data_IF_853039827939
#
_entry.id   IF_853039827939
#
_cell.length_a   1.000
_cell.length_b   1.000
_cell.length_c   1.000
_cell.angle_alpha   90.00
_cell.angle_beta   90.00
_cell.angle_gamma   90.00
#
_symmetry.space_group_name_H-M   'P 1'
#
loop_
_entity.id
_entity.type
_entity.pdbx_description
1 polymer ?
#
# COMPACT_ATOMS: atom_id res chain seq x y z
N UNK A 1 7.07 -12.05 8.19
CA UNK A 1 5.77 -12.08 7.38
C UNK A 1 5.01 -12.64 7.15
N UNK A 2 3.57 -12.51 7.40
CA UNK A 2 2.83 -14.03 6.72
C UNK A 2 2.18 -13.38 5.32
N UNK A 3 2.23 -14.31 4.81
CA UNK A 3 1.36 -13.62 3.22
C UNK A 3 -0.13 -14.93 3.27
N UNK A 4 -0.88 -13.71 2.60
CA UNK A 4 -2.41 -14.51 2.90
C UNK A 4 -2.73 -14.65 1.08
N UNK A 5 -3.40 -15.74 0.74
CA UNK A 5 -3.15 -16.13 -0.76
C UNK A 5 -4.89 -15.91 -1.12
N UNK A 6 -5.08 -15.14 -2.11
CA UNK A 6 -6.56 -15.65 -2.48
C UNK A 6 -7.01 -15.27 -4.43
N UNK A 7 -8.20 -15.61 -4.60
CA UNK A 7 -8.28 -15.72 -6.17
C UNK A 7 -8.06 -16.87 -6.68
N UNK A 8 -7.03 -17.04 -8.08
CA UNK A 8 -7.01 -18.03 -8.56
C UNK A 8 -5.13 -18.66 -8.24
N UNK A 9 -4.78 -19.73 -8.03
CA UNK A 9 -3.70 -19.89 -7.66
C UNK A 9 -2.53 -19.84 -8.66
N UNK A 10 -2.99 -20.22 -9.82
CA UNK A 10 -2.68 -20.65 -11.42
C UNK A 10 -2.31 -19.17 -11.88
N UNK A 11 -3.25 -18.19 -11.57
CA UNK A 11 -3.51 -16.81 -12.45
C UNK A 11 -2.35 -16.03 -12.11
N UNK A 12 -2.32 -14.81 -12.28
CA UNK A 12 -1.33 -13.83 -12.81
C UNK A 12 -1.01 -12.95 -11.46
N UNK A 13 0.35 -13.84 -10.78
CA UNK A 13 0.91 -13.67 -9.70
C UNK A 13 0.93 -11.87 -9.39
N UNK A 14 -0.43 -11.16 -8.39
CA UNK A 14 0.19 -10.15 -7.94
C UNK A 14 -0.05 -9.46 -6.17
N UNK A 15 0.99 -9.36 -6.08
CA UNK A 15 1.64 -8.38 -4.34
C UNK A 15 0.78 -7.53 -4.29
N UNK A 16 0.18 -7.49 -2.85
CA UNK A 16 -0.89 -6.70 -2.65
C UNK A 16 -0.21 -5.64 -1.71
N UNK A 17 0.38 -5.02 -0.98
CA UNK A 17 0.55 -4.27 0.21
C UNK A 17 -0.85 -3.07 0.72
N UNK A 18 -1.09 -3.76 1.60
CA UNK A 18 -2.49 -3.26 2.19
C UNK A 18 -2.14 -2.20 2.68
N UNK A 19 -3.64 -1.23 2.71
CA UNK A 19 -3.49 0.21 3.57
C UNK A 19 -2.94 0.19 4.72
N UNK A 20 -2.62 1.42 5.86
CA UNK A 20 -2.94 1.25 7.11
C UNK A 20 -4.04 1.75 8.10
N UNK A 21 -4.84 0.96 8.87
CA UNK A 21 -3.57 -0.13 9.53
C UNK A 21 -4.64 -1.44 9.02
N UNK A 22 -4.83 -2.26 8.18
CA UNK A 22 -4.83 -3.34 7.38
C UNK A 22 -3.49 -4.45 7.57
N UNK A 23 -4.11 -5.94 7.73
CA UNK A 23 -3.44 -6.97 7.72
C UNK A 23 -3.75 -7.48 5.96
N UNK A 24 -2.58 -8.52 5.74
CA UNK A 24 -2.81 -8.77 4.81
C UNK A 24 -4.67 -9.97 4.58
N UNK A 25 -5.00 -10.50 5.55
CA UNK A 25 -6.49 -10.97 6.02
C UNK A 25 -7.42 -10.06 5.09
N UNK A 26 -7.25 -8.87 4.70
CA UNK A 26 -8.24 -8.00 4.56
C UNK A 26 -8.39 -8.25 2.93
N UNK A 27 -7.27 -8.48 2.23
CA UNK A 27 -7.09 -9.06 0.86
C UNK A 27 -8.36 -9.82 0.67
N UNK A 28 -8.96 -10.83 1.28
CA UNK A 28 -10.06 -11.24 1.40
C UNK A 28 -11.83 -11.37 0.44
N UNK A 29 -11.55 -10.11 1.05
CA UNK A 29 -12.66 -9.09 0.23
C UNK A 29 -12.80 -9.09 -1.17
N UNK A 30 -11.50 -9.31 -1.94
CA UNK A 30 -11.14 -9.30 -3.42
C UNK A 30 -10.92 -10.67 -3.72
N UNK A 31 -11.07 -11.22 -3.05
CA UNK A 31 -10.82 -12.76 -3.53
C UNK A 31 -11.57 -13.44 -4.87
N UNK A 32 -13.14 -12.75 -5.06
CA UNK A 32 -14.35 -13.43 -5.73
C UNK A 32 -13.57 -12.54 -6.81
N UNK A 33 -12.89 -11.25 -6.86
CA UNK A 33 -12.63 -10.33 -8.33
C UNK A 33 -11.18 -11.01 -8.74
N UNK A 34 -10.69 -10.74 -7.64
CA UNK A 34 -9.28 -11.75 -8.63
C UNK A 34 -9.72 -13.43 -8.96
N UNK A 35 -10.34 -14.14 -8.46
CA UNK A 35 -10.73 -15.44 -9.30
C UNK A 35 -11.10 -15.34 -10.46
N UNK A 36 -12.63 -13.99 -10.63
CA UNK A 36 -12.87 -13.75 -12.22
C UNK A 36 -12.04 -13.51 -12.84
N UNK A 37 -11.15 -12.43 -12.54
CA UNK A 37 -9.73 -11.94 -13.53
C UNK A 37 -8.78 -12.81 -13.88
N UNK A 38 -8.37 -14.06 -13.47
CA UNK A 38 -7.15 -14.74 -13.20
C UNK A 38 -6.06 -14.29 -12.85
N UNK A 39 -6.56 -13.28 -11.42
CA UNK A 39 -5.12 -13.14 -10.83
C UNK A 39 -5.04 -13.82 -9.23
N UNK A 40 -3.62 -14.58 -9.16
CA UNK A 40 -2.83 -15.19 -7.77
C UNK A 40 -3.01 -13.84 -6.63
N UNK A 41 -3.79 -13.33 -6.23
CA UNK A 41 -3.31 -12.52 -5.07
C UNK A 41 -3.15 -12.60 -3.98
N UNK A 42 -1.15 -11.75 -3.48
CA UNK A 42 -0.92 -12.26 -2.49
C UNK A 42 -0.86 -10.98 -1.79
N UNK A 43 -1.10 -11.21 -0.18
CA UNK A 43 -1.52 -9.96 0.73
C UNK A 43 -0.65 -10.46 1.87
N UNK A 44 0.82 -9.41 1.53
CA UNK A 44 1.54 -9.89 2.66
C UNK A 44 0.70 -8.87 4.27
N UNK A 45 0.78 -9.27 5.21
CA UNK A 45 0.78 -8.43 6.51
C UNK A 45 2.25 -8.35 7.48
N UNK A 46 2.39 -6.81 7.19
CA UNK A 46 3.50 -6.49 7.29
C UNK A 46 3.97 -7.17 8.78
N UNK A 47 5.52 -7.43 9.41
CA UNK A 47 5.83 -8.03 10.31
C UNK A 47 5.47 -7.57 11.87
N UNK A 48 5.27 -6.21 12.18
CA UNK A 48 5.05 -5.69 13.40
C UNK A 48 3.52 -5.68 13.30
N UNK A 49 2.79 -5.97 12.32
CA UNK A 49 1.33 -6.80 12.66
C UNK A 49 1.22 -7.59 13.36
N UNK A 50 2.26 -8.36 13.20
CA UNK A 50 2.26 -10.05 13.78
C UNK A 50 2.92 -10.29 14.77
N UNK A 51 3.31 -9.44 15.50
CA UNK A 51 4.23 -9.21 16.76
C UNK A 51 5.69 -9.75 16.54
N UNK A 52 6.47 -9.09 15.33
CA UNK A 52 7.67 -9.83 14.93
C UNK A 52 8.11 -8.39 15.65
N UNK A 53 9.09 -8.51 16.05
CA UNK A 53 10.46 -7.94 16.65
C UNK A 53 11.10 -7.33 15.83
N UNK A 54 11.11 -7.13 14.61
CA UNK A 54 11.91 -5.87 14.02
C UNK A 54 11.74 -5.06 13.94
N UNK A 55 12.60 -4.17 13.44
CA UNK A 55 12.74 -2.85 12.92
C UNK A 55 11.74 -2.28 12.14
N UNK A 56 10.86 -1.50 11.90
CA UNK A 56 9.80 -1.15 10.81
C UNK A 56 10.94 -0.50 9.68
N UNK A 57 10.94 -0.87 8.76
CA UNK A 57 11.40 -0.48 7.32
C UNK A 57 10.85 -1.22 6.21
N UNK A 58 10.96 0.36 5.28
CA UNK A 58 10.77 -0.89 3.53
C UNK A 58 11.58 -1.77 3.40
N UNK A 59 12.59 -1.89 3.57
CA UNK A 59 14.23 -2.71 3.40
C UNK A 59 13.43 -4.45 3.92
N UNK A 60 12.81 -4.55 5.23
CA UNK A 60 12.54 -5.67 5.62
C UNK A 60 11.55 -6.02 5.00
N UNK A 61 10.16 -5.45 4.35
CA UNK A 61 9.03 -5.52 4.25
C UNK A 61 9.86 -6.24 2.61
N UNK A 62 10.37 -5.59 2.02
CA UNK A 62 10.75 -6.21 0.33
C UNK A 62 11.68 -7.33 0.63
N UNK A 63 12.50 -7.59 1.22
CA UNK A 63 13.78 -8.57 1.72
C UNK A 63 12.63 -9.97 1.71
N UNK A 64 11.54 -9.50 2.61
CA UNK A 64 10.73 -11.10 3.12
C UNK A 64 9.60 -11.13 2.11
N UNK A 65 9.10 -10.20 0.83
CA UNK A 65 8.48 -10.38 0.10
C UNK A 65 8.99 -11.04 -0.88
N UNK A 66 10.62 -10.75 -1.20
CA UNK A 66 11.22 -11.60 -2.11
C UNK A 66 11.74 -12.97 -2.07
N UNK A 67 12.20 -13.20 -0.72
CA UNK A 67 12.02 -14.84 -0.02
C UNK A 67 10.31 -15.14 0.13
N UNK A 68 9.55 -14.57 -0.24
CA UNK A 68 8.15 -15.37 -0.14
C UNK A 68 8.09 -15.89 -2.05
N UNK A 69 8.59 -14.90 -2.65
CA UNK A 69 8.09 -15.09 -4.39
C UNK A 69 9.44 -16.38 -4.76
N UNK A 70 10.45 -16.35 -4.16
CA UNK A 70 11.46 -17.39 -4.47
C UNK A 70 10.93 -18.38 -3.41
N UNK A 71 10.34 -18.20 -2.79
CA UNK A 71 10.32 -19.62 -2.51
C UNK A 71 9.03 -20.58 -2.76
N UNK A 72 8.17 -20.02 -3.47
CA UNK A 72 6.85 -20.29 -4.34
C UNK A 72 7.37 -19.84 -5.96
N UNK A 73 8.12 -19.93 -6.21
CA UNK A 73 8.88 -20.29 -7.86
C UNK A 73 8.34 -19.10 -9.26
N UNK A 74 7.78 -17.80 -7.59
CA UNK A 74 7.47 -16.60 -8.62
C UNK A 74 8.54 -15.74 -9.33
N UNK A 75 9.34 -16.01 -10.38
CA UNK A 75 10.13 -15.19 -11.11
C UNK A 75 9.95 -13.80 -11.30
N UNK A 76 8.44 -12.92 -11.74
CA UNK A 76 8.16 -11.59 -11.87
C UNK A 76 6.41 -11.51 -11.73
N UNK A 77 6.21 -10.48 -10.58
CA UNK A 77 4.91 -9.95 -10.60
C UNK A 77 4.34 -9.31 -10.50
N UNK A 78 3.32 -8.56 -10.83
CA UNK A 78 2.67 -7.06 -10.51
C UNK A 78 2.92 -6.84 -9.04
N UNK A 79 2.91 -5.69 -8.70
CA UNK A 79 2.33 -5.37 -7.44
C UNK A 79 1.59 -3.93 -7.35
N UNK A 80 1.14 -4.10 -6.23
CA UNK A 80 0.14 -2.85 -5.99
C UNK A 80 -0.07 -2.67 -4.49
N UNK A 81 0.08 -1.15 -4.07
CA UNK A 81 -0.62 -0.76 -2.83
C UNK A 81 -1.35 0.05 -2.66
N UNK A 82 -2.02 0.31 -1.85
CA UNK A 82 -3.36 1.01 -1.10
C UNK A 82 -2.81 1.82 -0.35
N UNK A 83 -3.58 3.12 -0.29
CA UNK A 83 -2.96 3.95 0.94
C UNK A 83 -1.57 4.10 1.08
N UNK A 84 -1.42 4.31 2.32
CA UNK A 84 0.13 3.80 3.78
C UNK A 84 0.26 2.19 2.58
N UNK A 85 0.02 1.96 1.47
CA UNK A 85 0.74 0.26 1.35
C UNK A 85 1.65 0.79 0.34
N UNK A 86 0.77 1.84 -0.54
CA UNK A 86 1.48 2.53 -1.82
C UNK A 86 3.33 2.56 -1.64
N UNK A 87 3.69 3.23 -0.55
CA UNK A 87 5.14 3.51 -0.56
C UNK A 87 5.72 2.22 -0.48
N UNK A 88 5.35 0.90 0.57
CA UNK A 88 5.91 -0.11 0.64
C UNK A 88 6.17 -0.62 -0.90
N UNK A 89 4.83 -0.76 -1.95
CA UNK A 89 4.87 -1.32 -3.21
C UNK A 89 5.73 -0.89 -3.98
N UNK A 90 5.76 0.24 -4.02
CA UNK A 90 6.73 1.41 -4.68
C UNK A 90 8.30 1.12 -4.23
N UNK A 91 8.59 1.09 -2.67
CA UNK A 91 9.72 0.71 -2.75
C UNK A 91 10.16 -0.73 -3.00
N UNK A 92 9.43 -1.77 -2.71
CA UNK A 92 9.42 -3.48 -3.43
C UNK A 92 9.63 -2.98 -4.96
N UNK A 93 8.96 -2.59 -5.52
CA UNK A 93 9.17 -2.04 -7.20
C UNK A 93 10.14 -1.60 -7.72
N UNK A 94 11.02 -0.67 -7.34
CA UNK A 94 11.60 0.43 -7.74
C UNK A 94 13.11 -0.13 -7.33
N UNK A 95 13.56 -1.16 -6.00
CA UNK A 95 14.34 -1.65 -5.90
C UNK A 95 14.67 -3.06 -6.18
N UNK A 96 13.60 -3.63 -7.22
CA UNK A 96 13.39 -5.02 -7.59
C UNK A 96 13.18 -4.79 -8.91
N UNK A 97 13.53 -4.04 -9.61
CA UNK A 97 12.80 -3.54 -11.07
C UNK A 97 12.62 -5.08 -12.38
N UNK A 98 13.59 -6.11 -11.98
CA UNK A 98 13.66 -7.58 -12.64
C UNK A 98 12.31 -8.20 -12.07
N UNK A 99 12.18 -8.09 -10.92
CA UNK A 99 11.38 -8.93 -10.39
C UNK A 99 9.89 -8.60 -10.72
N UNK A 100 9.70 -7.07 -11.50
CA UNK A 100 8.51 -6.49 -10.92
C UNK A 100 7.98 -6.04 -12.57
N UNK A 101 6.84 -6.72 -13.21
CA UNK A 101 5.87 -6.27 -14.22
C UNK A 101 5.63 -4.69 -14.72
N UNK A 102 4.78 -4.86 -13.59
CA UNK A 102 4.08 -3.09 -12.92
C UNK A 102 4.02 -2.87 -11.78
N UNK A 103 3.86 -1.68 -11.50
CA UNK A 103 3.54 -1.34 -9.99
C UNK A 103 2.45 -0.24 -10.34
N UNK A 104 1.28 -0.57 -9.19
CA UNK A 104 -0.07 0.00 -8.80
C UNK A 104 -0.30 0.76 -7.80
N UNK A 105 -0.17 2.21 -7.55
CA UNK A 105 -0.37 3.15 -6.57
C UNK A 105 -2.48 3.36 -6.65
N UNK A 106 -3.08 2.73 -5.48
CA UNK A 106 -4.40 2.83 -5.64
C UNK A 106 -4.69 3.87 -4.14
N UNK A 107 -5.24 5.11 -4.59
CA UNK A 107 -5.46 6.02 -3.42
C UNK A 107 -3.86 6.26 -2.26
N UNK A 108 -3.10 6.34 -3.22
CA UNK A 108 -1.57 6.02 -2.43
C UNK A 108 -1.18 7.48 -1.63
N UNK A 109 -0.86 7.18 -0.60
CA UNK A 109 0.01 8.41 -0.02
C UNK A 109 1.60 8.48 -0.60
N UNK A 110 1.37 9.65 -0.90
CA UNK A 110 2.53 10.70 -1.51
C UNK A 110 3.80 10.68 -0.66
N UNK A 111 4.74 11.48 -1.15
CA UNK A 111 5.99 12.06 -0.36
C UNK A 111 5.14 12.14 1.04
N UNK A 112 6.44 12.60 2.16
CA UNK A 112 5.83 12.80 3.47
C UNK A 112 5.86 14.12 3.55
N UNK A 113 6.58 14.80 2.74
CA UNK A 113 6.79 16.20 3.20
C UNK A 113 5.08 16.57 2.57
N UNK A 114 5.46 16.37 0.99
CA UNK A 114 3.59 17.24 0.55
C UNK A 114 2.91 16.67 1.15
N UNK A 115 2.47 15.14 1.73
CA UNK A 115 1.47 14.57 2.27
C UNK A 115 0.87 15.39 3.72
N UNK A 116 2.06 15.54 4.50
CA UNK A 116 1.59 16.02 5.87
C UNK A 116 1.01 17.56 5.64
N UNK A 117 1.30 17.96 4.66
CA UNK A 117 1.25 20.17 4.34
C UNK A 117 -0.42 19.98 3.71
N UNK A 118 -0.56 18.88 2.68
CA UNK A 118 -1.59 18.45 2.25
C UNK A 118 -2.95 18.01 2.53
N UNK A 119 -2.91 17.05 3.37
CA UNK A 119 -4.28 16.19 4.19
C UNK A 119 -4.82 17.11 5.08
N UNK A 120 -6.41 17.18 4.61
CA UNK A 120 -7.15 17.66 4.86
C UNK A 120 -8.08 16.88 5.93
N UNK A 121 -8.08 15.39 5.67
CA UNK A 121 -8.97 14.69 6.10
C UNK A 121 -8.87 15.05 8.07
N UNK A 122 -10.14 15.36 8.57
CA UNK A 122 -9.57 15.28 9.97
C UNK A 122 -9.17 14.39 11.03
N UNK A 123 -9.84 12.75 10.32
CA UNK A 123 -9.16 11.40 11.15
C UNK A 123 -7.56 11.73 11.26
N UNK A 124 -7.41 11.53 9.42
CA UNK A 124 -5.89 11.46 9.33
C UNK A 124 -4.84 12.84 9.85
N UNK A 125 -5.59 13.80 9.97
CA UNK A 125 -5.08 15.23 11.10
C UNK A 125 -4.35 14.80 12.37
N UNK A 126 -5.59 14.10 13.17
CA UNK A 126 -5.36 13.64 14.02
C UNK A 126 -4.67 12.40 14.11
N UNK A 127 -4.17 11.36 13.52
CA UNK A 127 -2.84 10.29 13.64
C UNK A 127 -2.01 11.21 13.10
N UNK A 128 -2.06 11.75 12.50
CA UNK A 128 -0.53 12.68 11.80
C UNK A 128 0.02 13.43 13.75
N UNK A 129 -0.84 14.03 14.22
CA UNK A 129 -0.62 14.94 15.28
C UNK A 129 -0.37 13.61 16.40
N UNK A 130 -0.78 12.68 16.54
CA UNK A 130 -0.74 11.47 17.54
C UNK A 130 0.70 10.97 17.59
N UNK A 131 1.15 10.47 16.48
CA UNK A 131 2.14 9.99 15.92
C UNK A 131 3.33 10.89 15.80
N UNK A 132 3.09 12.22 15.59
CA UNK A 132 4.26 13.08 15.69
C UNK A 132 4.44 13.60 16.81
N UNK A 133 3.73 13.81 17.83
CA UNK A 133 3.60 14.35 19.45
C UNK A 133 3.75 13.54 20.48
N UNK A 134 3.63 12.63 20.47
CA UNK A 134 3.03 11.91 21.73
C UNK A 134 4.14 10.35 22.06
N UNK A 135 3.83 9.88 23.22
CA UNK A 135 4.78 8.86 23.94
C UNK A 135 3.96 7.82 22.50
N UNK A 136 5.19 6.92 22.41
CA UNK A 136 4.51 5.25 22.40
C UNK A 136 3.25 4.98 22.99
N UNK A 137 3.26 5.05 24.78
CA UNK A 137 2.38 4.53 25.23
C UNK A 137 0.88 5.07 25.16
N UNK A 138 1.19 6.36 25.00
CA UNK A 138 -0.05 7.84 25.07
C UNK A 138 -0.54 7.36 23.83
N UNK A 139 -0.06 6.91 22.58
CA UNK A 139 -0.86 6.96 21.22
C UNK A 139 -1.25 5.40 21.71
N UNK A 140 -0.78 4.25 21.99
CA UNK A 140 -1.36 3.09 22.53
C UNK A 140 -3.33 3.67 22.97
N UNK A 141 -2.69 4.09 23.95
CA UNK A 141 -4.13 4.37 25.13
C UNK A 141 -4.65 5.06 24.01
N UNK A 142 -4.93 6.48 23.06
CA UNK A 142 -5.83 6.91 22.49
C UNK A 142 -6.27 6.36 21.46
N UNK A 143 -5.35 5.23 20.86
CA UNK A 143 -5.50 3.80 19.98
C UNK A 143 -6.72 3.05 20.19
N UNK A 144 -6.51 2.96 21.53
CA UNK A 144 -7.14 2.10 22.43
C UNK A 144 -8.75 2.57 22.48
N UNK A 145 -8.62 3.62 23.25
CA UNK A 145 -10.17 4.52 23.40
C UNK A 145 -10.86 4.72 21.77
N UNK A 146 -10.15 5.08 20.77
CA UNK A 146 -10.89 5.03 19.38
C UNK A 146 -11.19 3.45 19.04
N UNK A 147 -10.99 2.39 19.43
CA UNK A 147 -11.72 0.89 19.56
C UNK A 147 -10.86 0.16 17.93
N UNK A 148 -9.54 0.98 18.47
CA UNK A 148 -8.57 -0.29 17.51
C UNK A 148 -7.57 -1.06 18.30
N UNK A 149 -7.72 -2.32 17.92
CA UNK A 149 -6.94 -3.66 18.23
C UNK A 149 -5.76 -3.45 18.92
N UNK A 150 -5.32 -3.97 20.01
CA UNK A 150 -3.74 -3.48 19.91
C UNK A 150 -2.52 -3.60 19.01
N UNK A 151 -2.93 -4.88 18.50
CA UNK A 151 -1.76 -5.12 17.04
C UNK A 151 -2.35 -4.32 15.96
N UNK A 152 -3.23 -3.94 15.86
CA UNK A 152 -4.00 -3.04 14.95
C UNK A 152 -3.09 -1.51 15.04
N UNK A 153 -3.07 -0.88 16.35
CA UNK A 153 -2.85 0.22 16.97
C UNK A 153 -1.35 0.04 16.99
N UNK A 154 -0.47 -1.01 17.44
CA UNK A 154 1.17 -1.30 17.06
C UNK A 154 1.40 -0.99 15.73
N UNK A 155 0.75 -1.93 15.03
CA UNK A 155 0.94 -1.77 13.49
C UNK A 155 0.78 -0.48 12.83
N UNK A 156 0.02 0.56 12.72
CA UNK A 156 -0.31 1.67 12.72
C UNK A 156 0.62 2.85 12.86
N UNK A 157 1.01 2.25 14.11
CA UNK A 157 2.56 3.43 14.75
C UNK A 157 3.99 2.86 14.04
N UNK A 158 3.82 1.59 13.57
CA UNK A 158 5.07 1.14 13.34
C UNK A 158 5.11 1.54 11.65
N UNK A 159 3.80 1.49 11.24
CA UNK A 159 4.02 2.22 9.88
C UNK A 159 3.87 3.63 9.76
N UNK A 160 3.30 4.33 10.34
CA UNK A 160 3.29 5.84 10.34
C UNK A 160 5.19 6.32 10.42
N UNK A 161 5.87 5.53 11.26
CA UNK A 161 7.23 6.00 12.10
C UNK A 161 8.02 5.69 10.41
N UNK A 162 7.34 4.45 9.46
CA UNK A 162 8.29 4.35 7.96
C UNK A 162 8.07 5.37 7.37
N UNK A 163 6.32 5.71 7.36
CA UNK A 163 5.89 6.52 6.13
C UNK A 163 6.39 8.31 6.15
N UNK A 164 6.35 8.41 7.45
CA UNK A 164 6.76 9.76 7.74
C UNK A 164 8.01 9.70 8.00
N UNK A 165 9.12 8.84 7.89
CA UNK A 165 10.81 9.17 7.94
C UNK A 165 11.20 9.18 6.57
N UNK A 166 12.26 9.83 6.16
CA UNK A 166 13.19 9.97 4.65
C UNK A 166 12.72 8.74 3.81
N UNK A 167 12.53 8.92 2.16
CA UNK A 167 11.99 7.78 1.69
C UNK A 167 13.64 7.35 0.88
N UNK A 168 14.95 8.15 1.39
CA UNK A 168 15.85 8.04 0.39
C UNK A 168 16.13 6.38 0.04
N UNK A 169 15.78 5.52 0.43
CA UNK A 169 15.82 3.99 0.56
C UNK A 169 15.37 3.79 -1.62
N UNK A 170 14.50 4.32 -1.46
CA UNK A 170 13.40 4.20 -2.58
C UNK A 170 14.05 4.58 -3.83
N UNK A 171 14.59 3.30 -4.80
CA UNK A 171 15.02 3.59 -5.99
C UNK A 171 14.16 4.40 -6.99
N UNK A 172 13.49 5.69 -6.76
CA UNK A 172 12.73 6.26 -8.06
C UNK A 172 13.37 6.18 -9.67
N UNK A 173 14.65 6.23 -9.63
CA UNK A 173 15.05 6.24 -10.99
C UNK A 173 14.66 5.11 -11.65
N UNK A 174 15.05 3.78 -10.95
CA UNK A 174 14.78 2.37 -11.38
C UNK A 174 12.98 1.66 -11.26
N UNK A 175 12.34 2.68 -10.97
CA UNK A 175 10.97 2.38 -11.14
C UNK A 175 10.24 1.83 -12.33
N UNK A 176 9.72 0.13 -12.59
CA UNK A 176 8.84 0.10 -13.54
C UNK A 176 7.95 1.21 -13.80
N UNK A 177 6.97 0.67 -15.11
CA UNK A 177 5.68 1.37 -14.84
C UNK A 177 4.88 1.18 -13.88
N UNK A 178 4.18 3.02 -13.69
CA UNK A 178 3.80 3.17 -12.11
C UNK A 178 2.42 3.61 -12.62
N UNK A 179 1.40 2.98 -12.25
CA UNK A 179 -0.09 3.37 -12.52
C UNK A 179 -0.80 3.93 -11.51
N UNK A 180 -0.97 4.81 -11.87
CA UNK A 180 -1.56 5.85 -10.39
C UNK A 180 -3.10 5.96 -10.76
N UNK A 181 -3.82 5.09 -9.66
CA UNK A 181 -5.45 5.36 -9.46
C UNK A 181 -5.84 6.45 -8.54
N UNK A 182 -6.19 7.22 -8.61
CA UNK A 182 -6.17 8.26 -7.83
C UNK A 182 -7.91 9.42 -7.70
N UNK A 183 -8.35 9.93 -6.81
CA UNK A 183 -9.13 10.92 -6.85
C UNK A 183 -8.95 12.41 -6.20
N UNK A 184 -9.18 13.49 -7.30
CA UNK A 184 -9.18 14.60 -6.95
C UNK A 184 -9.55 15.19 -5.58
N UNK A 185 -11.14 14.41 -4.90
CA UNK A 185 -11.18 14.93 -3.45
C UNK A 185 -10.91 13.52 -2.88
N UNK A 186 -9.82 13.03 -2.77
CA UNK A 186 -9.26 12.39 -1.71
C UNK A 186 -8.80 13.13 -0.63
N UNK A 187 -9.02 13.07 0.45
CA UNK A 187 -9.10 14.03 1.83
C UNK A 187 -7.96 13.48 2.58
N UNK A 188 -7.92 12.00 2.64
CA UNK A 188 -7.14 11.38 3.29
C UNK A 188 -5.66 11.08 2.76
N UNK A 189 -5.39 11.59 1.39
CA UNK A 189 -4.05 10.95 0.81
C UNK A 189 -4.36 11.79 -0.16
N UNK A 190 -4.57 12.99 -0.55
CA UNK A 190 -4.30 14.05 -0.90
C UNK A 190 -3.69 14.12 -2.53
N UNK A 191 -4.31 13.99 -3.86
CA UNK A 191 -3.52 13.90 -5.01
C UNK A 191 -2.28 14.81 -5.20
N UNK A 192 -2.21 16.09 -4.61
CA UNK A 192 -1.12 16.97 -4.33
C UNK A 192 -0.06 16.07 -4.07
N UNK A 193 -0.35 15.26 -2.98
CA UNK A 193 1.08 14.63 -2.72
C UNK A 193 1.64 13.63 -3.39
N UNK A 194 1.02 12.92 -4.03
CA UNK A 194 1.11 11.82 -5.07
C UNK A 194 1.60 12.24 -6.56
N UNK A 195 1.14 13.74 -6.72
CA UNK A 195 1.66 14.26 -8.20
C UNK A 195 2.96 14.75 -7.61
N UNK A 196 3.63 15.23 -6.55
CA UNK A 196 5.01 15.67 -6.90
C UNK A 196 5.87 14.14 -6.73
N UNK A 197 5.34 13.67 -5.78
CA UNK A 197 5.90 11.43 -5.86
C UNK A 197 5.95 11.43 -7.44
N UNK A 198 5.16 11.62 -8.03
CA UNK A 198 5.43 11.00 -9.77
C UNK A 198 6.34 11.83 -10.60
N UNK A 199 6.76 12.52 -10.35
CA UNK A 199 7.85 13.78 -10.41
C UNK A 199 8.76 13.04 -10.55
N UNK A 200 9.19 12.15 -9.54
CA UNK A 200 10.65 11.51 -9.63
C UNK A 200 10.65 10.13 -10.31
N UNK A 201 9.29 9.65 -11.10
CA UNK A 201 9.30 8.48 -11.41
C UNK A 201 9.83 8.64 -13.26
N UNK A 202 9.94 7.89 -13.54
CA UNK A 202 10.68 7.98 -15.11
C UNK A 202 9.41 7.43 -15.75
N UNK A 203 8.90 6.59 -15.55
CA UNK A 203 7.33 6.30 -16.46
C UNK A 203 6.27 5.95 -15.36
N UNK A 204 5.12 6.71 -15.68
CA UNK A 204 3.78 6.93 -14.63
C UNK A 204 2.71 6.92 -16.08
N UNK A 205 1.41 6.59 -15.70
CA UNK A 205 0.82 6.86 -16.06
C UNK A 205 -0.84 6.91 -15.13
N UNK A 206 -1.57 8.19 -15.41
CA UNK A 206 -2.71 8.63 -14.70
C UNK A 206 -4.16 7.89 -14.97
N UNK A 207 -4.70 7.63 -13.55
CA UNK A 207 -6.20 7.50 -14.07
C UNK A 207 -7.20 8.47 -12.65
N UNK A 208 -7.27 9.19 -12.89
CA UNK A 208 -8.04 10.53 -12.20
C UNK A 208 -9.77 9.49 -11.98
N UNK A 209 -9.99 9.63 -10.88
CA UNK A 209 -11.63 9.37 -10.47
C UNK A 209 -12.13 10.96 -10.25
N UNK A 210 -13.30 11.60 -10.98
CA UNK A 210 -13.67 12.10 -10.04
C UNK A 210 -14.79 11.84 -9.13
N UNK A 211 -15.23 12.74 -8.41
CA UNK A 211 -15.78 12.59 -6.97
C UNK A 211 -15.78 10.97 -6.06
N UNK A 212 -14.95 10.38 -6.36
CA UNK A 212 -14.26 9.52 -5.44
C UNK A 212 -13.57 9.70 -4.06
N UNK A 213 -14.21 9.56 -2.88
CA UNK A 213 -13.54 9.47 -1.59
C UNK A 213 -12.49 8.92 -1.15
N UNK A 214 -11.38 8.81 -0.84
CA UNK A 214 -10.22 7.53 -0.07
C UNK A 214 -10.80 6.30 -0.55
N UNK A 215 -11.85 6.25 0.27
CA UNK A 215 -12.73 4.45 0.48
C UNK A 215 -13.05 4.09 -0.45
N UNK A 216 -14.01 5.18 -1.05
CA UNK A 216 -14.73 4.35 -2.62
C UNK A 216 -13.71 4.42 -3.59
N UNK A 217 -12.86 4.76 -3.71
CA UNK A 217 -11.62 4.16 -5.06
C UNK A 217 -11.33 2.93 -4.91
N UNK A 218 -11.15 2.10 -3.83
CA UNK A 218 -11.18 0.68 -3.04
C UNK A 218 -12.28 0.18 -3.22
N UNK A 219 -13.15 0.42 -2.22
CA UNK A 219 -14.63 0.30 -2.08
C UNK A 219 -15.71 0.58 -2.70
N UNK A 220 -15.65 1.02 -3.75
CA UNK A 220 -17.48 0.99 -4.61
C UNK A 220 -17.74 0.38 -4.46
N UNK A 221 -19.33 -0.54 -4.79
CA UNK A 221 -20.24 -1.23 -4.98
C UNK A 221 -19.70 -1.95 -6.34
N UNK A 222 -18.71 -1.85 -6.89
CA UNK A 222 -18.05 -2.50 -8.46
C UNK A 222 -17.01 -2.50 -8.21
N UNK A 223 -15.94 -2.40 -7.01
CA UNK A 223 -14.47 -2.35 -7.54
C UNK A 223 -13.96 -1.99 -8.45
N UNK A 224 -14.44 -0.50 -9.30
CA UNK A 224 -14.44 -0.49 -9.91
C UNK A 224 -12.62 0.17 -10.51
N UNK A 225 -12.10 0.75 -9.56
CA UNK A 225 -10.67 1.07 -10.11
C UNK A 225 -9.79 -0.27 -9.63
N UNK A 226 -10.12 -1.44 -8.77
CA UNK A 226 -9.47 -2.51 -8.68
C UNK A 226 -9.91 -3.57 -10.02
N UNK A 227 -11.35 -3.49 -10.45
CA UNK A 227 -11.26 -4.33 -11.86
C UNK A 227 -10.47 -4.09 -12.73
N UNK A 228 -10.53 -2.72 -13.21
CA UNK A 228 -9.13 -2.26 -13.92
C UNK A 228 -7.91 -3.03 -13.64
N UNK A 229 -7.85 -2.53 -12.15
CA UNK A 229 -6.20 -3.02 -12.26
C UNK A 229 -5.84 -4.43 -12.47
N UNK A 230 -6.74 -4.95 -12.00
CA UNK A 230 -6.82 -6.72 -12.19
C UNK A 230 -7.36 -7.25 -13.19
N UNK A 231 -7.94 -6.69 -14.17
CA UNK A 231 -8.29 -6.76 -15.82
C UNK A 231 -6.67 -6.75 -16.47
N UNK A 232 -6.07 -5.77 -15.99
CA UNK A 232 -4.85 -5.45 -16.86
C UNK A 232 -3.87 -5.98 -16.68
N UNK A 233 -3.49 -6.92 -14.91
CA UNK A 233 -2.90 -7.38 -14.23
C UNK A 233 -3.25 -8.87 -15.18
N UNK A 234 -4.14 -9.73 -15.24
CA UNK A 234 -4.72 -10.83 -16.22
C UNK A 234 -4.40 -10.71 -17.34
N UNK A 235 -4.44 -9.73 -18.06
CA UNK A 235 -4.20 -9.61 -19.70
C UNK A 235 -2.19 -10.08 -20.63
N UNK A 236 -1.84 -9.63 -18.88
CA UNK A 236 -0.42 -9.52 -19.45
C UNK A 236 0.59 -10.80 -18.58
#
# INVERSE_FOLDING_TARGET
MKFHEFGNKAGVPLVFFMGTPQRGEAGSEFSGLAKQLDVRLMCPTRPWYDGDDCEPSFEICSQRALQYLDANGIDRCHVMGGSGGGPFALHFSSNNPDRVKACYLLASMGTPETFTHTVTSPPTLQLLELFGTNSYEDAMETLGTWGLPPDLAHGAWCDFKVLLASWDSIAFADAPMVYVHHSEDDENAPIQSIRDLVRLLPRHQWRVSEQASHASLAHDEAFTALRRIFAEVGRR
#
